data_IF_072706621265
#
_entry.id   IF_072706621265
#
_cell.length_a   1.000
_cell.length_b   1.000
_cell.length_c   1.000
_cell.angle_alpha   90.00
_cell.angle_beta   90.00
_cell.angle_gamma   90.00
#
_symmetry.space_group_name_H-M   'P 1'
#
loop_
_entity.id
_entity.type
_entity.pdbx_description
1 polymer ?
#
# COMPACT_ATOMS: atom_id res chain seq x y z
N UNK A 1 -0.80 22.93 14.27
CA UNK A 1 0.63 22.45 14.05
C UNK A 1 0.69 20.70 12.98
N UNK A 2 1.26 20.32 12.16
CA UNK A 2 1.02 19.52 11.59
C UNK A 2 1.20 18.29 12.44
N UNK A 3 0.51 17.15 12.36
CA UNK A 3 1.04 16.17 13.38
C UNK A 3 2.26 15.72 13.19
N UNK A 4 3.21 15.07 14.23
CA UNK A 4 4.65 14.42 13.28
C UNK A 4 4.40 13.19 13.47
N UNK A 5 5.09 13.02 12.26
CA UNK A 5 5.05 11.70 11.46
C UNK A 5 6.36 10.96 12.09
N UNK A 6 5.58 10.07 13.89
CA UNK A 6 6.89 9.10 14.45
C UNK A 6 6.31 8.05 13.40
N UNK A 7 7.95 7.04 12.75
CA UNK A 7 7.64 6.15 12.44
C UNK A 7 7.35 4.83 13.51
N UNK A 8 6.89 4.53 14.52
CA UNK A 8 7.12 3.47 15.62
C UNK A 8 7.35 2.00 15.58
N UNK A 9 6.83 1.77 14.06
CA UNK A 9 7.06 0.01 13.91
C UNK A 9 7.38 -0.01 12.79
N UNK A 10 8.38 -1.46 12.67
CA UNK A 10 8.70 -1.85 11.43
C UNK A 10 7.93 -2.87 11.03
N UNK A 11 7.86 -2.76 9.82
CA UNK A 11 6.51 -4.14 9.50
C UNK A 11 7.35 -5.11 8.52
N UNK A 12 8.33 -5.89 8.88
CA UNK A 12 8.45 -7.41 7.61
C UNK A 12 7.21 -7.64 6.79
N UNK A 13 7.50 -7.63 5.49
CA UNK A 13 6.48 -7.65 4.41
C UNK A 13 7.07 -8.27 3.39
N UNK A 14 6.53 -9.48 2.91
CA UNK A 14 7.16 -9.80 1.50
C UNK A 14 5.72 -9.55 0.44
N UNK A 15 6.78 -9.15 -0.60
CA UNK A 15 5.91 -8.71 -1.82
C UNK A 15 5.93 -9.42 -3.42
N UNK A 16 5.40 -9.26 -3.91
CA UNK A 16 5.54 -9.46 -5.44
C UNK A 16 6.52 -8.23 -6.26
N UNK A 17 7.53 -8.79 -7.18
CA UNK A 17 8.48 -7.84 -7.77
C UNK A 17 7.68 -6.39 -7.96
N UNK A 18 6.46 -7.32 -8.71
CA UNK A 18 6.11 -5.72 -9.07
C UNK A 18 5.53 -4.56 -8.32
N UNK A 19 4.84 -5.31 -7.68
CA UNK A 19 3.81 -4.67 -6.33
C UNK A 19 5.41 -3.89 -5.60
N UNK A 20 6.32 -4.13 -5.47
CA UNK A 20 7.74 -3.77 -5.05
C UNK A 20 8.08 -2.33 -5.94
N UNK A 21 8.09 -2.59 -6.87
CA UNK A 21 8.52 -1.81 -8.10
C UNK A 21 7.27 -0.38 -8.44
N UNK A 22 6.26 -0.91 -8.27
CA UNK A 22 4.81 -0.12 -8.09
C UNK A 22 5.24 1.48 -7.03
N UNK A 23 5.58 0.26 -5.80
CA UNK A 23 5.96 1.24 -4.25
C UNK A 23 7.15 2.07 -4.30
N UNK A 24 8.11 0.99 -5.23
CA UNK A 24 9.81 2.15 -5.37
C UNK A 24 9.48 3.40 -6.47
N UNK A 25 8.49 3.30 -7.51
CA UNK A 25 8.29 4.29 -8.19
C UNK A 25 7.23 5.28 -7.90
N UNK A 26 6.45 4.74 -7.05
CA UNK A 26 5.44 5.93 -6.54
C UNK A 26 6.80 6.65 -5.30
N UNK A 27 7.26 6.00 -4.23
CA UNK A 27 8.17 6.76 -3.39
C UNK A 27 9.02 7.51 -4.20
N UNK A 28 9.46 7.35 -5.43
CA UNK A 28 10.53 8.40 -5.92
C UNK A 28 9.66 9.40 -6.72
N UNK A 29 8.71 9.05 -7.06
CA UNK A 29 7.78 10.67 -7.69
C UNK A 29 7.26 11.03 -6.72
N UNK A 30 7.07 11.39 -5.51
CA UNK A 30 6.57 11.75 -4.73
C UNK A 30 7.62 12.31 -3.81
N UNK A 31 9.33 11.92 -4.21
CA UNK A 31 10.07 12.33 -3.02
C UNK A 31 10.49 11.93 -1.86
N UNK A 32 9.34 10.84 -1.53
CA UNK A 32 9.22 9.91 0.11
C UNK A 32 10.12 9.45 0.14
N UNK A 33 10.19 8.43 1.08
CA UNK A 33 10.50 6.88 1.67
C UNK A 33 9.60 5.94 1.34
N UNK A 34 10.18 5.03 1.09
CA UNK A 34 8.71 3.48 1.19
C UNK A 34 8.33 3.96 2.09
N UNK A 35 8.90 3.97 3.82
CA UNK A 35 7.82 3.76 4.91
C UNK A 35 7.31 5.20 5.27
N UNK A 36 7.57 6.53 4.55
CA UNK A 36 6.39 7.32 4.73
C UNK A 36 5.72 6.93 3.57
N UNK A 37 5.96 6.48 2.18
CA UNK A 37 4.47 6.03 1.40
C UNK A 37 3.64 5.34 1.97
N UNK A 38 3.88 4.00 2.60
CA UNK A 38 3.21 3.09 3.59
C UNK A 38 2.55 3.96 4.10
N UNK A 39 3.31 4.93 5.12
CA UNK A 39 2.57 6.01 5.97
C UNK A 39 1.42 6.21 5.49
N UNK A 40 1.46 7.40 4.59
CA UNK A 40 0.71 8.16 4.00
C UNK A 40 -0.55 7.36 3.38
N UNK A 41 -0.31 6.43 2.52
CA UNK A 41 -1.34 5.73 2.10
C UNK A 41 -1.99 5.03 3.08
N UNK A 42 -1.63 4.78 4.03
CA UNK A 42 -2.77 4.07 5.47
C UNK A 42 -3.54 5.07 5.79
N UNK A 43 -2.68 6.02 6.24
CA UNK A 43 -3.12 7.39 7.47
C UNK A 43 -4.47 8.16 6.46
N UNK A 44 -4.16 7.77 5.17
CA UNK A 44 -5.54 8.56 4.28
C UNK A 44 -6.28 7.48 3.41
N UNK A 45 -6.21 6.25 3.98
CA UNK A 45 -6.59 5.18 3.29
C UNK A 45 -7.80 5.47 2.53
N UNK A 46 -9.23 5.53 3.41
CA UNK A 46 -10.57 6.18 3.18
C UNK A 46 -10.51 7.27 2.26
N UNK A 47 -9.89 8.30 2.20
CA UNK A 47 -9.42 9.44 1.05
C UNK A 47 -8.74 9.51 -0.40
N UNK A 48 -8.10 8.46 -0.20
CA UNK A 48 -7.44 7.93 -1.72
C UNK A 48 -7.57 6.56 -2.50
N UNK A 49 -8.91 6.03 -2.11
CA UNK A 49 -9.66 5.19 -2.57
C UNK A 49 -10.92 5.27 -2.57
N UNK A 50 -10.93 4.94 -3.64
CA UNK A 50 -13.02 4.67 -4.64
C UNK A 50 -13.46 3.42 -3.80
N UNK A 51 -14.31 3.37 -3.08
CA UNK A 51 -15.06 2.29 -1.99
C UNK A 51 -15.50 1.49 -2.80
N UNK A 52 -16.19 1.79 -3.84
CA UNK A 52 -17.04 0.41 -4.55
C UNK A 52 -15.81 -0.67 -5.36
N UNK A 53 -14.92 0.64 -6.17
CA UNK A 53 -13.43 -0.06 -6.81
C UNK A 53 -12.67 -0.96 -5.61
N UNK A 54 -12.49 -0.67 -4.86
CA UNK A 54 -11.65 -1.26 -3.51
C UNK A 54 -12.17 -2.18 -3.44
N UNK A 55 -13.53 -2.49 -2.99
CA UNK A 55 -14.19 -3.51 -2.17
C UNK A 55 -14.72 -4.55 -3.66
N UNK A 56 -14.70 -4.29 -5.28
CA UNK A 56 -14.70 -5.24 -6.16
C UNK A 56 -13.76 -5.83 -6.62
N UNK A 57 -12.16 -5.16 -6.32
CA UNK A 57 -11.04 -5.76 -6.80
C UNK A 57 -10.39 -6.71 -5.47
N UNK A 58 -10.63 -6.02 -4.67
CA UNK A 58 -10.60 -6.88 -3.24
C UNK A 58 -11.39 -8.52 -3.04
N UNK A 59 -12.44 -8.61 -3.62
CA UNK A 59 -13.52 -9.72 -4.00
C UNK A 59 -12.80 -10.67 -4.84
N UNK A 60 -12.52 -9.73 -6.11
CA UNK A 60 -12.05 -10.66 -7.07
C UNK A 60 -9.96 -11.23 -6.81
N UNK A 61 -9.59 -10.38 -6.33
CA UNK A 61 -7.78 -10.68 -5.56
C UNK A 61 -7.92 -12.12 -4.64
N UNK A 62 -9.36 -12.11 -3.78
CA UNK A 62 -9.30 -13.47 -2.93
C UNK A 62 -9.78 -13.77 -3.43
N UNK A 63 -10.60 -14.42 -4.29
CA UNK A 63 -11.30 -15.08 -5.36
C UNK A 63 -9.84 -16.20 -5.94
N UNK A 64 -9.02 -15.43 -6.28
CA UNK A 64 -7.63 -16.33 -7.38
C UNK A 64 -6.71 -16.11 -6.16
N UNK A 65 -6.68 -15.93 -5.02
CA UNK A 65 -5.81 -16.08 -3.59
C UNK A 65 -5.05 -17.45 -3.61
N UNK A 66 -5.80 -18.67 -3.41
CA UNK A 66 -5.57 -19.87 -3.56
C UNK A 66 -5.00 -20.21 -4.54
N UNK A 67 -5.25 -19.75 -5.67
CA UNK A 67 -4.83 -20.71 -7.14
C UNK A 67 -3.26 -19.94 -7.42
N UNK A 68 -3.04 -19.41 -6.72
CA UNK A 68 -1.62 -17.81 -7.05
C UNK A 68 -0.84 -18.52 -5.90
N UNK A 69 -1.52 -19.08 -4.98
CA UNK A 69 -0.56 -19.68 -3.86
C UNK A 69 0.60 -21.00 -3.67
N UNK A 70 -0.29 -21.68 -4.28
CA UNK A 70 0.20 -23.46 -5.48
C UNK A 70 1.47 -22.95 -5.90
#
# INVERSE_FOLDING_TARGET
MPKRLRLTRRFPAAMTNDAYRALQRFATEAGITQDEALTFVFEHFGSVTDHDNLTHRLRLFKAELEDRKA
#
